data_IF_946626486686
#
_entry.id   IF_946626486686
#
_cell.length_a   1.000
_cell.length_b   1.000
_cell.length_c   1.000
_cell.angle_alpha   90.00
_cell.angle_beta   90.00
_cell.angle_gamma   90.00
#
_symmetry.space_group_name_H-M   'P 1'
#
loop_
_entity.id
_entity.type
_entity.pdbx_description
1 polymer ?
#
# COMPACT_ATOMS: atom_id res chain seq x y z
N UNK A 1 -3.55 -1.36 18.61
CA UNK A 1 -3.55 -2.14 17.80
C UNK A 1 -1.75 -2.70 18.19
N UNK A 2 -1.37 -3.10 18.58
CA UNK A 2 0.05 -3.27 18.99
C UNK A 2 1.05 -4.03 17.43
N UNK A 3 0.10 -4.92 16.83
CA UNK A 3 0.94 -6.14 16.39
C UNK A 3 0.88 -5.49 15.15
N UNK A 4 0.38 -4.40 14.43
CA UNK A 4 0.40 -4.07 13.20
C UNK A 4 1.69 -3.20 12.64
N UNK A 5 2.15 -2.14 13.90
CA UNK A 5 3.18 -1.83 14.36
C UNK A 5 4.65 -2.40 13.99
N UNK A 6 4.91 -3.66 14.57
CA UNK A 6 5.67 -4.69 14.41
C UNK A 6 5.62 -5.34 12.84
N UNK A 7 4.62 -5.81 12.55
CA UNK A 7 4.25 -6.37 11.20
C UNK A 7 4.76 -5.31 10.38
N UNK A 8 4.28 -3.94 10.38
CA UNK A 8 4.66 -3.10 9.28
C UNK A 8 6.49 -2.63 9.30
N UNK A 9 7.06 -2.56 10.22
CA UNK A 9 8.31 -2.54 10.37
C UNK A 9 9.06 -3.66 9.85
N UNK A 10 8.72 -5.04 10.01
CA UNK A 10 9.09 -6.04 9.30
C UNK A 10 8.94 -5.91 7.52
N UNK A 11 7.72 -5.64 7.05
CA UNK A 11 7.65 -5.53 5.72
C UNK A 11 8.58 -4.46 5.40
N UNK A 12 8.60 -2.86 6.03
CA UNK A 12 9.34 -2.24 5.33
C UNK A 12 10.73 -3.05 5.13
N UNK A 13 11.16 -3.82 6.03
CA UNK A 13 12.29 -4.16 5.89
C UNK A 13 12.58 -5.14 4.88
N UNK A 14 11.68 -5.88 4.12
CA UNK A 14 11.49 -6.51 3.00
C UNK A 14 11.95 -5.87 1.84
N UNK A 15 12.66 -6.85 0.95
CA UNK A 15 12.32 -6.45 -0.33
C UNK A 15 10.74 -6.63 -1.20
N UNK A 16 10.74 -5.60 -1.96
CA UNK A 16 9.80 -5.67 -3.05
C UNK A 16 9.09 -6.52 -3.76
N UNK A 17 9.91 -7.36 -4.44
CA UNK A 17 9.80 -9.00 -4.32
C UNK A 17 8.99 -9.74 -3.97
N UNK A 18 9.57 -9.86 -2.59
CA UNK A 18 9.39 -10.68 -1.39
C UNK A 18 7.73 -10.34 -0.93
N UNK A 19 7.86 -8.88 -0.96
CA UNK A 19 6.19 -8.35 -0.37
C UNK A 19 5.07 -8.75 -1.73
N UNK A 20 5.50 -8.37 -3.32
CA UNK A 20 4.81 -9.16 -4.32
C UNK A 20 4.72 -10.63 -4.51
N UNK A 21 5.42 -11.31 -4.36
CA UNK A 21 5.31 -12.99 -3.96
C UNK A 21 4.26 -13.14 -2.70
N UNK A 22 4.04 -12.56 -1.70
CA UNK A 22 3.23 -12.57 -0.63
C UNK A 22 1.81 -12.02 -0.90
N UNK A 23 1.84 -11.64 -1.60
CA UNK A 23 0.15 -10.65 -2.17
C UNK A 23 -0.39 -11.86 -3.07
N UNK A 24 0.15 -12.48 -4.12
CA UNK A 24 0.38 -13.26 -4.84
C UNK A 24 -0.59 -14.38 -4.19
N UNK A 25 -0.67 -14.44 -2.73
CA UNK A 25 -0.75 -15.65 -1.97
C UNK A 25 -2.17 -15.76 -1.64
N UNK A 26 -2.81 -14.08 -1.49
CA UNK A 26 -4.06 -13.82 -1.92
C UNK A 26 -5.13 -13.81 -2.44
N UNK A 27 -4.98 -14.07 -3.71
CA UNK A 27 -5.23 -14.37 -5.10
C UNK A 27 -5.05 -16.01 -5.76
N UNK A 28 -5.99 -17.14 -5.16
CA UNK A 28 -5.33 -18.52 -5.31
C UNK A 28 -5.60 -19.08 -7.47
N UNK A 29 -6.43 -17.81 -7.95
CA UNK A 29 -6.39 -17.75 -9.07
C UNK A 29 -6.18 -16.83 -10.01
N UNK A 30 -4.29 -15.87 -9.57
CA UNK A 30 -3.60 -15.24 -10.15
C UNK A 30 -2.71 -16.14 -10.80
N UNK A 31 -2.09 -15.33 -11.87
CA UNK A 31 -0.83 -16.32 -12.28
C UNK A 31 0.47 -15.59 -12.10
N UNK A 32 0.45 -14.72 -10.63
CA UNK A 32 1.80 -14.38 -10.22
C UNK A 32 1.00 -12.63 -9.43
N UNK A 33 2.38 -12.48 -8.69
CA UNK A 33 2.37 -11.39 -8.46
C UNK A 33 1.41 -10.11 -8.88
N UNK A 34 2.08 -9.71 -10.28
CA UNK A 34 1.59 -9.08 -11.15
C UNK A 34 0.35 -8.64 -11.50
N UNK A 35 -0.40 -10.23 -11.37
CA UNK A 35 -1.75 -10.45 -12.06
C UNK A 35 -2.76 -9.87 -10.43
N UNK A 36 -1.93 -10.29 -9.41
CA UNK A 36 -2.94 -9.95 -8.14
C UNK A 36 -2.85 -7.90 -8.25
N UNK A 37 -1.60 -7.70 -8.48
CA UNK A 37 -1.50 -6.51 -8.35
C UNK A 37 -2.75 -5.42 -9.08
N UNK A 38 -2.96 -5.76 -10.12
CA UNK A 38 -3.07 -5.22 -11.20
C UNK A 38 -4.83 -5.46 -10.92
N UNK A 39 -5.29 -5.88 -10.20
CA UNK A 39 -6.59 -6.38 -9.86
C UNK A 39 -7.12 -5.42 -8.53
N UNK A 40 -5.85 -4.90 -8.12
CA UNK A 40 -5.93 -4.43 -6.45
C UNK A 40 -5.89 -2.64 -7.18
N UNK A 41 -4.75 -2.39 -8.13
CA UNK A 41 -4.38 -1.29 -8.25
C UNK A 41 -4.90 -0.34 -8.97
N UNK A 42 -6.09 -0.59 -9.10
CA UNK A 42 -7.08 0.34 -9.34
C UNK A 42 -7.65 1.07 -8.33
N UNK A 43 -8.26 0.36 -7.77
CA UNK A 43 -9.06 0.78 -6.40
C UNK A 43 -8.25 1.03 -5.04
N UNK A 44 -6.41 0.60 -5.32
CA UNK A 44 -6.08 1.44 -4.42
C UNK A 44 -5.27 3.38 -4.45
N UNK A 45 -5.32 2.94 -6.34
CA UNK A 45 -4.61 4.32 -6.41
C UNK A 45 -6.04 5.53 -6.63
N UNK A 46 -7.32 4.96 -6.65
CA UNK A 46 -8.54 6.28 -6.56
C UNK A 46 -8.41 6.37 -4.97
N UNK A 47 -8.05 5.38 -3.83
CA UNK A 47 -8.29 5.81 -2.68
C UNK A 47 -7.08 6.52 -1.92
N UNK A 48 -6.02 6.22 -2.49
CA UNK A 48 -4.72 6.62 -2.12
C UNK A 48 -3.94 8.12 -3.04
N UNK A 49 -4.46 8.25 -4.38
CA UNK A 49 -3.99 9.18 -5.03
C UNK A 49 -5.01 10.06 -5.31
N UNK A 50 -6.66 9.84 -5.24
CA UNK A 50 -7.82 10.88 -5.41
C UNK A 50 -8.36 11.17 -4.20
N UNK A 51 -8.57 10.14 -3.83
CA UNK A 51 -9.66 10.14 -2.02
C UNK A 51 -8.69 10.74 -1.18
N UNK A 52 -7.51 10.40 -0.84
CA UNK A 52 -6.65 10.47 0.53
C UNK A 52 -5.78 11.82 -0.37
N UNK A 53 -5.61 12.26 -1.68
CA UNK A 53 -4.89 13.42 -2.25
C UNK A 53 -3.32 13.34 -1.61
N UNK A 54 -3.04 12.59 -2.18
CA UNK A 54 -1.01 11.76 -1.86
C UNK A 54 -0.55 13.27 -2.82
N UNK A 55 -0.79 13.72 -3.92
CA UNK A 55 -0.05 14.54 -4.65
C UNK A 55 -0.16 16.12 -4.12
N UNK A 56 -1.09 16.38 -3.03
CA UNK A 56 -1.44 17.56 -1.97
C UNK A 56 0.01 17.19 -0.60
N UNK A 57 -0.34 16.24 -0.25
CA UNK A 57 -0.46 15.75 1.53
C UNK A 57 1.16 15.33 1.04
N UNK A 58 2.28 15.08 -0.30
CA UNK A 58 3.39 14.67 0.12
C UNK A 58 4.26 15.67 0.82
N UNK A 59 3.79 17.25 0.98
CA UNK A 59 4.89 18.56 1.28
C UNK A 59 4.92 18.15 2.58
N UNK A 60 3.99 17.40 3.51
CA UNK A 60 4.13 17.39 4.88
C UNK A 60 5.10 16.62 5.49
N UNK A 61 5.84 17.69 5.92
CA UNK A 61 6.78 16.74 6.63
C UNK A 61 7.19 15.55 7.32
N UNK A 62 6.14 15.13 7.87
CA UNK A 62 5.92 14.15 8.64
C UNK A 62 6.17 12.64 7.67
N UNK A 63 5.76 12.85 6.38
CA UNK A 63 6.19 11.70 5.16
C UNK A 63 7.38 11.93 4.67
N UNK A 64 8.86 12.25 5.37
CA UNK A 64 9.89 11.85 5.34
C UNK A 64 10.20 10.86 5.55
N UNK A 65 9.80 10.45 6.57
CA UNK A 65 9.88 9.10 7.48
C UNK A 65 8.99 8.06 6.39
N UNK A 66 9.76 7.00 6.18
CA UNK A 66 9.00 6.04 5.45
C UNK A 66 7.82 4.96 6.49
N UNK A 67 8.52 4.96 7.35
CA UNK A 67 7.52 4.21 8.75
C UNK A 67 6.31 5.04 9.04
N UNK A 68 6.05 6.38 9.22
CA UNK A 68 5.33 7.35 9.40
C UNK A 68 4.11 7.34 8.16
N UNK A 69 4.82 7.14 6.97
CA UNK A 69 4.54 7.19 5.70
C UNK A 69 3.22 5.49 5.90
N UNK A 70 4.03 5.14 5.77
CA UNK A 70 3.22 4.03 5.95
C UNK A 70 2.05 3.42 6.82
N UNK A 71 2.25 4.02 7.96
CA UNK A 71 1.45 3.85 8.81
C UNK A 71 -0.05 4.88 8.58
N UNK A 72 0.35 6.36 7.60
CA UNK A 72 -0.75 7.07 7.52
C UNK A 72 -1.13 6.50 6.10
N UNK A 73 -0.63 5.66 5.62
CA UNK A 73 -1.19 4.77 4.24
C UNK A 73 -2.24 3.20 4.88
N UNK A 74 -1.68 2.86 5.88
CA UNK A 74 -2.48 1.68 6.33
C UNK A 74 -3.98 2.43 7.00
N UNK A 75 -3.96 3.49 7.82
CA UNK A 75 -4.95 4.19 7.70
C UNK A 75 -5.58 5.03 6.67
N UNK A 76 -5.23 5.46 5.87
CA UNK A 76 -6.05 5.86 4.85
C UNK A 76 -6.58 4.73 4.14
N UNK A 77 -6.05 3.14 4.08
CA UNK A 77 -6.71 1.98 3.17
C UNK A 77 -7.88 1.42 4.43
N UNK A 78 -7.48 1.36 5.58
CA UNK A 78 -8.40 1.05 6.96
C UNK A 78 -9.90 1.20 6.75
N UNK A 79 -10.27 2.50 5.77
CA UNK A 79 -11.29 3.70 6.14
C UNK A 79 -12.67 2.34 5.65
N UNK A 80 -14.28 2.35 6.19
CA UNK A 80 -14.84 1.56 5.97
C UNK A 80 -15.51 1.26 4.19
N UNK A 81 -14.86 2.77 3.27
CA UNK A 81 -15.23 2.69 2.40
C UNK A 81 -14.73 2.21 1.50
N UNK A 82 -13.46 1.67 1.81
CA UNK A 82 -12.43 1.05 1.05
C UNK A 82 -12.66 -0.17 0.48
N UNK A 83 -13.14 -1.03 -1.13
CA UNK A 83 -13.50 -2.34 -0.90
C UNK A 83 -12.91 -2.43 -1.79
N UNK A 84 -11.73 -3.16 -1.93
CA UNK A 84 -11.16 -3.91 -3.01
C UNK A 84 -11.56 -5.57 -3.19
N UNK A 85 -11.10 -6.28 -4.69
CA UNK A 85 -11.86 -7.22 -5.06
C UNK A 85 -10.97 -9.13 -4.12
N UNK A 86 -10.43 -8.18 -3.33
CA UNK A 86 -9.58 -9.37 -2.61
C UNK A 86 -9.25 -8.93 -1.07
N UNK A 87 -9.16 -9.77 -0.34
CA UNK A 87 -9.44 -9.79 1.29
C UNK A 87 -7.83 -9.70 1.35
N UNK A 88 -7.06 -8.51 1.33
CA UNK A 88 -5.59 -8.56 0.95
C UNK A 88 -5.20 -7.46 2.15
N UNK A 89 -4.29 -8.04 3.10
CA UNK A 89 -4.31 -6.87 4.05
C UNK A 89 -3.12 -5.62 3.86
N UNK A 90 -4.18 -4.47 4.61
CA UNK A 90 -3.78 -3.12 4.45
C UNK A 90 -2.44 -2.80 4.41
N UNK A 91 -1.74 -3.42 6.09
CA UNK A 91 -0.12 -3.32 6.28
C UNK A 91 0.70 -4.11 5.01
N UNK A 92 0.70 -4.62 4.32
CA UNK A 92 1.20 -5.21 3.56
C UNK A 92 1.08 -4.42 1.84
N UNK A 93 -0.22 -4.07 1.16
CA UNK A 93 -0.02 -2.89 0.56
C UNK A 93 0.49 -1.77 0.61
N UNK A 94 0.29 -1.39 1.88
CA UNK A 94 1.04 0.28 2.07
C UNK A 94 2.73 0.02 2.32
N UNK A 95 3.04 -0.95 2.61
CA UNK A 95 4.81 -1.50 2.49
C UNK A 95 4.99 -1.54 1.14
N UNK A 96 4.32 -1.95 -0.23
CA UNK A 96 4.52 -2.39 -1.27
C UNK A 96 4.60 -0.47 -1.99
N UNK A 97 3.34 -0.21 -1.74
CA UNK A 97 3.35 1.50 -2.21
C UNK A 97 4.53 2.45 -1.79
N UNK A 98 4.62 1.85 -0.22
CA UNK A 98 6.35 2.75 -0.02
C UNK A 98 7.48 2.76 -0.83
N UNK A 99 7.49 1.22 -0.87
CA UNK A 99 8.41 0.71 -2.08
C UNK A 99 8.32 1.25 -3.69
N UNK A 100 7.33 1.13 -4.04
CA UNK A 100 7.07 1.52 -5.53
C UNK A 100 7.23 3.21 -5.60
N UNK A 101 7.77 3.59 -4.32
CA UNK A 101 7.19 5.26 -5.01
C UNK A 101 6.14 5.81 -5.04
N UNK A 102 5.20 6.57 -4.13
CA UNK A 102 4.01 7.18 -4.25
C UNK A 102 3.77 8.09 -5.13
N UNK A 103 4.57 9.02 -5.40
CA UNK A 103 5.00 9.98 -6.60
C UNK A 103 4.91 9.16 -7.93
N UNK A 104 5.05 8.37 -8.43
CA UNK A 104 5.01 7.63 -9.17
C UNK A 104 3.80 7.12 -10.01
N UNK A 105 3.61 6.45 -8.56
CA UNK A 105 2.63 5.37 -8.03
C UNK A 105 1.28 6.45 -8.64
N UNK A 106 1.33 7.27 -8.29
CA UNK A 106 0.35 8.73 -8.18
C UNK A 106 0.20 9.66 -9.48
N UNK A 107 1.41 9.23 -10.11
CA UNK A 107 1.65 10.31 -11.50
C UNK A 107 1.38 12.12 -10.94
N UNK A 108 2.10 11.95 -9.42
CA UNK A 108 1.86 13.22 -9.38
C UNK A 108 3.50 14.19 -9.64
N UNK A 109 3.25 15.77 -10.41
CA UNK A 109 4.04 16.55 -10.78
C UNK A 109 5.02 17.27 -10.31
#
# INVERSE_FOLDING_TARGET
MPNDDAQLQLYLERPLPDLMAELSLYDEAARGPADTWRKISGPVRQRICEEWDWCTRRQDARFENKYDLALALVTALSVRAFHIPLDVDAVLIAAILVKLSLDKYCDCP
#
